data_IF_513326822003
#
_entry.id   IF_513326822003
#
_cell.length_a   1.000
_cell.length_b   1.000
_cell.length_c   1.000
_cell.angle_alpha   90.00
_cell.angle_beta   90.00
_cell.angle_gamma   90.00
#
_symmetry.space_group_name_H-M   'P 1'
#
loop_
_entity.id
_entity.type
_entity.pdbx_description
1 polymer ?
#
# COMPACT_ATOMS: atom_id res chain seq x y z
N UNK A 1 -0.55 -9.36 4.46
CA UNK A 1 -0.43 -10.59 4.58
C UNK A 1 0.72 -11.27 5.61
N UNK A 2 0.65 -10.46 6.38
CA UNK A 2 2.06 -10.92 8.13
C UNK A 2 3.32 -11.25 7.31
N UNK A 3 3.89 -10.75 5.75
CA UNK A 3 5.35 -10.76 5.54
C UNK A 3 5.77 -9.38 5.93
N UNK A 4 6.87 -9.60 6.94
CA UNK A 4 7.81 -8.23 6.54
C UNK A 4 8.13 -8.06 4.83
N UNK A 5 8.36 -6.46 5.69
CA UNK A 5 8.77 -5.62 3.57
C UNK A 5 9.80 -6.58 2.94
N UNK A 6 11.53 -6.62 3.40
CA UNK A 6 12.38 -7.35 3.30
C UNK A 6 11.66 -8.57 2.46
N UNK A 7 11.49 -9.65 3.50
CA UNK A 7 10.76 -11.00 3.07
C UNK A 7 9.99 -10.73 1.87
N UNK A 8 8.63 -10.16 1.74
CA UNK A 8 7.94 -10.20 0.64
C UNK A 8 9.12 -9.72 -0.83
N UNK A 9 10.03 -8.49 -0.91
CA UNK A 9 10.25 -7.97 -1.33
C UNK A 9 11.77 -8.98 -1.81
N UNK A 10 12.30 -10.14 -1.25
CA UNK A 10 12.93 -11.22 -1.43
C UNK A 10 12.01 -11.97 -2.23
N UNK A 11 10.82 -12.56 -1.97
CA UNK A 11 9.87 -13.54 -2.73
C UNK A 11 9.57 -13.21 -3.61
N UNK A 12 8.72 -11.75 -4.21
CA UNK A 12 8.48 -11.27 -5.66
C UNK A 12 9.44 -10.93 -6.30
N UNK A 13 10.93 -11.68 -6.07
CA UNK A 13 11.66 -11.03 -7.11
C UNK A 13 12.70 -10.09 -7.02
N UNK A 14 12.14 -8.86 -6.02
CA UNK A 14 12.97 -7.85 -6.12
C UNK A 14 14.38 -7.78 -5.27
N UNK A 15 15.69 -7.40 -6.02
CA UNK A 15 16.81 -6.89 -5.47
C UNK A 15 16.99 -6.05 -4.64
N UNK A 16 15.98 -5.13 -4.26
CA UNK A 16 16.41 -4.26 -3.36
C UNK A 16 15.08 -3.92 -3.31
N UNK A 17 14.45 -3.65 -1.61
CA UNK A 17 12.89 -3.23 -1.29
C UNK A 17 12.49 -1.76 -2.40
N UNK A 18 11.71 -1.88 -2.85
CA UNK A 18 10.74 -1.12 -3.85
C UNK A 18 10.39 0.09 -3.04
N UNK A 19 11.10 0.60 -2.13
CA UNK A 19 10.70 1.95 -1.19
C UNK A 19 11.46 3.35 -0.78
N UNK A 20 11.24 3.83 -1.61
CA UNK A 20 11.50 5.67 -1.96
C UNK A 20 10.63 6.78 -1.49
N UNK A 21 10.16 6.63 0.20
CA UNK A 21 9.16 7.23 0.48
C UNK A 21 9.29 8.67 0.01
N UNK A 22 8.45 9.29 0.08
CA UNK A 22 8.55 10.88 0.15
C UNK A 22 7.56 11.56 0.74
N UNK A 23 7.29 12.46 1.32
CA UNK A 23 6.09 12.97 2.02
C UNK A 23 5.62 14.32 1.02
N UNK A 24 6.13 14.78 0.21
CA UNK A 24 5.91 15.36 -1.11
C UNK A 24 5.67 14.77 -2.75
N UNK A 25 5.29 15.51 -3.66
CA UNK A 25 5.03 15.03 -5.31
C UNK A 25 4.84 15.57 -6.14
N UNK A 26 5.58 15.93 -7.01
CA UNK A 26 4.48 16.45 -8.31
C UNK A 26 3.50 15.85 -9.23
N UNK A 27 2.19 16.07 -9.04
CA UNK A 27 1.41 15.21 -9.86
C UNK A 27 -0.02 15.61 -10.26
N UNK A 28 -0.47 15.15 -11.17
CA UNK A 28 -1.78 14.97 -11.89
C UNK A 28 -2.69 14.94 -10.46
N UNK A 29 -3.84 16.07 -10.33
CA UNK A 29 -5.13 15.07 -9.81
C UNK A 29 -6.36 14.65 -10.56
N UNK A 30 -7.41 14.58 -10.38
CA UNK A 30 -8.62 14.17 -11.28
C UNK A 30 -9.06 15.11 -12.23
N UNK A 31 -8.81 16.59 -11.92
CA UNK A 31 -9.12 17.88 -12.56
C UNK A 31 -7.94 18.91 -12.52
N UNK A 32 -6.82 18.79 -12.28
CA UNK A 32 -5.79 19.70 -12.18
C UNK A 32 -4.42 18.99 -11.77
N UNK A 33 -3.30 19.94 -12.14
CA UNK A 33 -2.02 19.18 -12.37
C UNK A 33 -1.13 20.21 -13.31
N UNK A 34 0.11 20.41 -13.58
CA UNK A 34 1.37 19.57 -12.39
C UNK A 34 1.36 20.45 -11.12
N UNK A 35 0.80 19.86 -10.12
CA UNK A 35 0.87 20.30 -8.26
C UNK A 35 1.73 19.73 -6.86
N UNK A 36 1.76 20.06 -6.38
CA UNK A 36 2.25 19.41 -5.19
C UNK A 36 1.33 18.53 -4.34
N UNK A 37 1.38 17.53 -4.34
CA UNK A 37 0.35 16.61 -3.72
C UNK A 37 1.16 16.26 -2.39
N UNK A 38 0.62 16.12 -1.13
CA UNK A 38 0.87 15.60 0.12
C UNK A 38 1.04 14.01 0.17
N UNK A 39 1.75 13.38 0.50
CA UNK A 39 2.09 11.60 0.81
C UNK A 39 1.96 11.75 2.21
N UNK A 40 1.09 10.77 2.70
CA UNK A 40 1.72 9.85 4.05
C UNK A 40 2.63 8.85 3.83
N UNK A 41 3.72 8.98 4.62
CA UNK A 41 4.76 7.86 4.61
C UNK A 41 4.11 6.46 5.11
N UNK A 42 4.33 5.12 4.73
CA UNK A 42 4.21 4.11 5.49
C UNK A 42 5.49 4.28 6.71
N UNK A 43 5.43 3.50 8.02
CA UNK A 43 6.80 3.19 8.29
C UNK A 43 7.84 2.37 7.89
N UNK A 44 9.29 2.49 8.22
CA UNK A 44 10.49 1.93 6.98
C UNK A 44 10.49 0.47 7.44
N UNK A 45 10.82 -0.19 6.42
CA UNK A 45 10.69 -1.41 5.95
C UNK A 45 11.43 -2.52 7.42
N UNK A 46 11.08 -2.71 8.68
CA UNK A 46 11.34 -3.07 9.90
C UNK A 46 11.45 -5.07 9.44
N UNK A 47 12.66 -5.25 9.53
CA UNK A 47 12.66 -7.09 9.39
C UNK A 47 11.28 -7.75 10.16
N UNK A 48 11.24 -7.49 11.04
CA UNK A 48 10.58 -8.12 12.31
C UNK A 48 8.90 -7.62 12.29
N UNK A 49 8.76 -6.80 11.55
CA UNK A 49 7.42 -6.33 11.99
C UNK A 49 6.50 -6.59 10.68
N UNK A 50 5.30 -7.47 11.54
CA UNK A 50 4.24 -8.00 10.33
C UNK A 50 2.85 -7.09 10.33
N UNK A 51 2.19 -7.31 9.59
CA UNK A 51 0.92 -6.51 9.65
C UNK A 51 0.42 -7.20 8.95
N UNK A 52 -0.96 -7.46 8.83
CA UNK A 52 -2.47 -8.03 8.64
C UNK A 52 -3.56 -6.98 8.64
N UNK A 53 -4.44 -7.30 7.84
CA UNK A 53 -5.47 -7.16 8.02
C UNK A 53 -6.40 -8.17 7.39
N UNK A 54 -7.34 -8.68 8.37
CA UNK A 54 -8.17 -9.33 7.68
C UNK A 54 -9.64 -9.18 7.85
N UNK A 55 -10.40 -10.05 7.60
CA UNK A 55 -11.79 -9.56 7.52
C UNK A 55 -12.39 -10.27 9.26
N UNK A 56 -13.77 -10.17 9.58
CA UNK A 56 -14.13 -10.66 10.70
C UNK A 56 -13.78 -12.05 10.70
N UNK A 57 -13.50 -13.17 9.81
CA UNK A 57 -13.24 -14.40 10.38
C UNK A 57 -12.12 -14.58 10.23
N UNK A 58 -10.88 -13.78 9.94
CA UNK A 58 -9.51 -13.54 10.17
C UNK A 58 -8.93 -14.07 8.29
N UNK A 59 -10.04 -14.00 7.70
CA UNK A 59 -9.41 -13.84 5.82
C UNK A 59 -8.69 -13.12 5.21
N UNK A 60 -7.66 -12.96 4.78
CA UNK A 60 -7.13 -11.54 3.78
C UNK A 60 -8.34 -10.58 3.83
N UNK A 61 -7.72 -9.35 3.99
CA UNK A 61 -8.76 -8.28 3.85
C UNK A 61 -8.13 -7.15 3.39
N UNK A 62 -7.47 -6.97 2.55
CA UNK A 62 -7.06 -6.24 1.38
C UNK A 62 -6.77 -6.73 -0.40
N UNK A 63 -7.50 -5.57 -0.86
CA UNK A 63 -7.40 -5.88 -2.09
C UNK A 63 -6.65 -4.44 -3.04
N UNK A 64 -5.95 -4.84 -4.18
CA UNK A 64 -5.66 -3.89 -4.59
C UNK A 64 -5.88 -3.69 -6.20
N UNK A 65 -6.01 -2.44 -7.00
CA UNK A 65 -6.49 -2.22 -8.02
C UNK A 65 -5.70 -1.42 -8.80
N UNK A 66 -4.97 -1.50 -10.06
CA UNK A 66 -4.53 -0.05 -10.56
C UNK A 66 -5.44 0.71 -11.57
N UNK A 67 -5.21 1.79 -10.99
CA UNK A 67 -6.30 2.76 -11.28
C UNK A 67 -5.51 3.72 -12.74
N UNK A 68 -4.60 3.39 -12.99
CA UNK A 68 -3.87 4.10 -14.12
C UNK A 68 -2.56 4.87 -13.79
N UNK A 69 -1.87 4.88 -14.83
CA UNK A 69 -0.92 5.79 -14.90
C UNK A 69 -0.65 6.85 -15.50
N UNK A 70 0.18 7.71 -15.32
CA UNK A 70 0.84 9.16 -15.97
C UNK A 70 1.53 9.67 -16.57
N UNK A 71 2.13 10.38 -17.75
CA UNK A 71 3.69 10.59 -17.67
C UNK A 71 3.74 12.12 -16.92
N UNK A 72 5.20 12.13 -16.33
CA UNK A 72 5.07 13.42 -15.70
C UNK A 72 5.88 14.55 -16.54
N UNK A 73 5.78 14.93 -17.78
CA UNK A 73 5.73 15.66 -18.01
C UNK A 73 4.47 16.26 -19.20
N UNK A 74 5.02 17.43 -19.63
CA UNK A 74 4.12 18.25 -20.81
C UNK A 74 4.60 18.50 -21.99
N UNK A 75 3.66 18.52 -22.76
CA UNK A 75 3.73 18.39 -23.79
C UNK A 75 3.40 20.17 -24.52
N UNK A 76 4.56 20.94 -24.70
CA UNK A 76 4.42 22.24 -25.20
C UNK A 76 4.62 22.73 -26.45
N UNK A 77 3.40 22.49 -27.64
CA UNK A 77 4.26 22.79 -29.40
C UNK A 77 5.04 21.16 -29.48
N UNK A 78 6.15 21.49 -30.00
CA UNK A 78 7.54 20.24 -30.02
C UNK A 78 8.01 20.18 -29.04
N UNK A 79 8.38 20.15 -27.51
CA UNK A 79 9.15 20.52 -26.85
C UNK A 79 8.40 19.54 -25.76
N UNK A 80 8.96 19.28 -24.39
CA UNK A 80 8.85 18.32 -23.69
C UNK A 80 9.48 18.76 -22.09
N UNK A 81 8.53 19.19 -21.62
CA UNK A 81 8.89 19.46 -20.44
C UNK A 81 8.46 18.42 -18.71
N UNK A 82 9.73 17.89 -18.37
CA UNK A 82 9.45 17.09 -16.92
C UNK A 82 9.12 17.93 -15.73
N UNK A 83 8.18 17.59 -15.46
CA UNK A 83 8.35 18.44 -13.83
C UNK A 83 8.52 17.03 -12.63
N UNK A 84 9.09 15.89 -12.48
CA UNK A 84 9.62 14.78 -12.15
C UNK A 84 10.53 14.23 -13.07
N UNK A 85 11.75 13.64 -12.11
CA UNK A 85 13.01 13.43 -12.60
C UNK A 85 12.19 11.66 -12.82
N UNK A 86 11.21 10.57 -12.42
CA UNK A 86 10.79 9.81 -12.62
C UNK A 86 9.64 9.76 -13.82
N UNK A 87 10.00 9.31 -15.08
CA UNK A 87 9.06 9.67 -16.12
C UNK A 87 7.53 9.63 -16.26
N UNK A 88 7.29 8.70 -15.21
CA UNK A 88 6.15 7.77 -14.56
C UNK A 88 5.77 7.39 -13.60
N UNK A 89 4.44 8.34 -13.02
CA UNK A 89 3.74 7.67 -12.07
C UNK A 89 2.46 6.53 -11.97
N UNK A 90 2.15 5.99 -11.32
CA UNK A 90 1.21 5.10 -11.48
C UNK A 90 0.38 5.26 -9.69
N UNK A 91 -1.01 5.22 -10.14
CA UNK A 91 -1.81 5.38 -8.91
C UNK A 91 -2.42 3.75 -9.05
N UNK A 92 -2.20 2.99 -7.60
CA UNK A 92 -3.06 2.03 -7.48
C UNK A 92 -3.95 2.33 -6.16
N UNK A 93 -5.21 1.60 -6.04
CA UNK A 93 -6.11 1.97 -4.68
C UNK A 93 -5.88 0.52 -3.90
N UNK A 94 -5.86 0.84 -2.99
CA UNK A 94 -5.71 -0.18 -1.82
C UNK A 94 -7.23 -0.54 -1.04
N UNK A 95 -8.12 -1.77 -1.25
CA UNK A 95 -9.32 -1.41 -0.29
C UNK A 95 -9.02 -2.31 1.03
N UNK A 96 -9.71 -1.36 1.61
CA UNK A 96 -9.72 -2.90 2.50
C UNK A 96 -11.74 -3.07 3.03
N UNK A 97 -11.45 -4.35 3.18
CA UNK A 97 -12.47 -5.18 3.97
C UNK A 97 -12.66 -4.91 5.55
N UNK A 98 -13.41 -4.63 6.15
CA UNK A 98 -14.49 -4.50 7.35
C UNK A 98 -13.27 -5.45 8.20
N UNK A 99 -13.28 -5.79 9.44
CA UNK A 99 -12.27 -6.48 10.01
C UNK A 99 -11.12 -5.98 11.13
N UNK A 100 -9.99 -6.52 10.93
CA UNK A 100 -9.14 -6.25 12.02
C UNK A 100 -7.91 -5.95 11.50
N UNK A 101 -7.09 -4.87 11.82
CA UNK A 101 -5.98 -5.05 11.90
C UNK A 101 -5.10 -5.55 13.02
N UNK A 102 -3.87 -6.32 12.39
CA UNK A 102 -3.00 -7.36 13.19
C UNK A 102 -1.83 -6.62 13.27
N UNK A 103 -1.20 -6.73 14.49
CA UNK A 103 0.14 -5.59 14.11
C UNK A 103 1.18 -6.36 15.16
N UNK A 104 2.28 -7.28 14.72
CA UNK A 104 3.33 -8.11 15.35
C UNK A 104 4.69 -7.06 15.08
N UNK A 105 5.17 -7.20 16.81
CA UNK A 105 6.78 -6.80 16.78
C UNK A 105 7.43 -7.90 17.49
N UNK A 106 8.19 -8.59 17.15
CA UNK A 106 8.99 -10.12 18.25
C UNK A 106 7.45 -10.49 19.04
N UNK A 107 7.57 -10.48 20.46
CA UNK A 107 6.50 -11.06 21.04
C UNK A 107 5.75 -10.26 21.02
N UNK A 108 5.49 -8.70 20.81
CA UNK A 108 4.56 -7.54 20.66
C UNK A 108 3.41 -7.61 19.34
N UNK A 109 2.20 -8.20 20.16
CA UNK A 109 0.88 -8.45 19.17
C UNK A 109 -0.06 -6.97 19.89
N UNK A 110 -0.54 -6.28 18.77
CA UNK A 110 -1.36 -5.72 18.40
C UNK A 110 -2.37 -5.87 17.65
N UNK A 111 -4.02 -6.04 18.25
CA UNK A 111 -5.28 -6.06 17.31
C UNK A 111 -6.19 -4.39 17.85
N UNK A 112 -6.51 -4.10 16.25
CA UNK A 112 -7.26 -3.01 16.01
C UNK A 112 -8.78 -3.92 15.60
N UNK A 113 -9.76 -3.60 16.51
CA UNK A 113 -11.32 -3.83 15.72
C UNK A 113 -11.27 -3.03 15.17
N UNK A 114 -11.74 -3.08 13.59
CA UNK A 114 -12.04 -2.38 12.33
C UNK A 114 -13.84 -2.73 11.86
N UNK A 115 -14.11 -3.96 12.62
CA UNK A 115 -15.04 -4.27 11.75
C UNK A 115 -16.51 -3.28 11.78
N UNK A 116 -16.43 -2.56 12.58
CA UNK A 116 -17.82 -1.62 12.49
C UNK A 116 -17.56 0.19 11.22
N UNK A 117 -16.23 -0.37 10.83
CA UNK A 117 -15.69 0.52 9.91
C UNK A 117 -16.18 0.34 8.63
N UNK A 118 -16.80 1.87 8.06
CA UNK A 118 -16.99 1.63 6.42
C UNK A 118 -15.72 1.06 5.58
N UNK A 119 -16.22 0.60 5.16
CA UNK A 119 -14.78 0.25 3.76
C UNK A 119 -14.37 0.95 3.20
N UNK A 120 -13.06 0.81 3.36
CA UNK A 120 -12.15 2.45 3.17
C UNK A 120 -11.50 2.14 1.91
N UNK A 121 -11.14 3.08 0.85
CA UNK A 121 -10.33 2.93 -0.44
C UNK A 121 -9.22 3.70 -0.01
N UNK A 122 -7.22 3.99 0.19
CA UNK A 122 -6.61 4.67 -0.14
C UNK A 122 -5.92 4.23 -1.27
N UNK A 123 -4.95 5.46 -2.04
CA UNK A 123 -4.41 5.38 -2.91
C UNK A 123 -3.23 5.85 -3.10
N UNK A 124 -2.19 4.75 -3.43
CA UNK A 124 -0.87 4.34 -3.43
C UNK A 124 -0.26 5.10 -4.85
N UNK A 125 1.05 5.67 -4.24
CA UNK A 125 1.51 6.20 -5.49
C UNK A 125 2.56 5.64 -5.53
N UNK A 126 3.13 4.97 -7.01
CA UNK A 126 4.32 4.42 -7.14
C UNK A 126 4.91 5.18 -8.48
N UNK A 127 6.54 5.28 -8.79
CA UNK A 127 7.07 5.85 -9.87
C UNK A 127 8.13 4.76 -10.28
N UNK A 128 8.10 5.08 -11.54
CA UNK A 128 9.15 4.56 -12.43
C UNK A 128 10.34 5.33 -12.39
N UNK A 129 11.65 4.65 -11.94
CA UNK A 129 12.76 5.14 -11.95
C UNK A 129 13.56 4.79 -13.37
N UNK A 130 13.44 4.16 -13.88
CA UNK A 130 14.42 3.44 -14.82
C UNK A 130 14.82 2.11 -14.90
N UNK A 131 15.31 2.15 -13.85
CA UNK A 131 15.32 0.52 -13.21
C UNK A 131 14.30 -0.24 -12.85
N UNK A 132 13.31 0.17 -11.76
CA UNK A 132 12.04 -0.31 -11.83
C UNK A 132 10.85 0.50 -11.13
N UNK A 133 10.03 -0.14 -10.47
CA UNK A 133 8.71 0.52 -9.68
C UNK A 133 9.11 0.91 -8.06
N UNK A 134 9.17 1.90 -7.92
CA UNK A 134 9.50 2.14 -6.41
C UNK A 134 7.67 3.08 -5.95
N UNK A 135 7.78 2.46 -4.70
CA UNK A 135 6.40 3.02 -3.60
C UNK A 135 6.93 4.40 -3.01
N UNK A 136 6.20 5.54 -3.13
CA UNK A 136 6.45 6.97 -2.95
C UNK A 136 5.50 7.55 -1.89
N UNK A 137 4.56 6.74 -1.88
CA UNK A 137 3.85 6.97 -0.43
C UNK A 137 2.38 6.86 -0.74
N UNK A 138 1.48 6.93 0.42
CA UNK A 138 -0.14 7.05 0.07
C UNK A 138 -0.81 8.49 0.25
N UNK A 139 -1.73 8.89 -0.46
CA UNK A 139 -2.25 10.41 -0.85
C UNK A 139 -3.10 10.65 0.49
N UNK A 140 -2.32 11.71 1.19
CA UNK A 140 -3.21 12.05 2.45
C UNK A 140 -4.75 12.22 2.48
N UNK A 141 -5.11 13.35 1.73
CA UNK A 141 -6.45 13.49 1.70
C UNK A 141 -7.46 12.85 0.83
N UNK A 142 -6.89 11.75 0.04
CA UNK A 142 -7.83 10.73 -0.67
C UNK A 142 -7.92 9.56 -0.07
N UNK A 143 -8.81 9.75 1.45
CA UNK A 143 -9.50 8.80 1.99
C UNK A 143 -11.12 8.05 1.32
N UNK A 144 -11.31 7.85 0.55
CA UNK A 144 -12.87 7.36 -0.12
C UNK A 144 -13.50 6.53 1.02
N UNK A 145 -14.48 6.56 1.50
CA UNK A 145 -15.30 5.31 1.91
C UNK A 145 -15.85 4.66 0.65
N UNK A 146 -16.29 3.15 0.91
CA UNK A 146 -16.69 2.65 -0.57
C UNK A 146 -18.10 2.63 -0.63
N UNK A 147 -19.06 3.07 0.40
CA UNK A 147 -19.76 3.51 0.35
C UNK A 147 -20.40 4.26 -0.31
N UNK A 148 -19.66 5.45 -0.56
CA UNK A 148 -19.68 6.23 -1.59
C UNK A 148 -20.37 5.96 -3.05
N UNK A 149 -21.50 6.46 -3.19
CA UNK A 149 -22.21 6.25 -4.76
C UNK A 149 -21.70 6.44 -5.83
N UNK A 150 -20.14 7.15 -5.89
CA UNK A 150 -19.39 7.52 -6.98
C UNK A 150 -18.26 5.90 -7.00
N UNK A 151 -18.28 4.80 -6.23
CA UNK A 151 -17.55 3.63 -6.20
C UNK A 151 -18.46 2.66 -6.64
N UNK A 152 -18.29 2.32 -8.00
CA UNK A 152 -19.01 0.82 -8.22
C UNK A 152 -18.69 0.08 -8.01
N UNK A 153 -19.94 -1.20 -7.30
CA UNK A 153 -19.04 -2.83 -7.22
C UNK A 153 -18.78 -3.20 -8.29
N UNK A 154 -17.56 -3.49 -7.82
CA UNK A 154 -16.87 -4.70 -9.48
C UNK A 154 -16.03 -3.25 -9.75
N UNK A 155 -15.91 -2.22 -9.27
CA UNK A 155 -14.83 -1.12 -10.29
C UNK A 155 -13.35 -1.45 -9.89
N UNK A 156 -12.93 -2.51 -8.92
CA UNK A 156 -11.57 -2.60 -9.42
C UNK A 156 -11.23 -4.24 -9.99
N UNK A 157 -12.38 -4.69 -10.67
CA UNK A 157 -11.75 -5.51 -11.58
C UNK A 157 -12.19 -5.03 -13.06
N UNK A 158 -13.08 -3.85 -12.94
CA UNK A 158 -13.77 -2.85 -14.43
C UNK A 158 -12.22 -2.30 -14.82
N UNK A 159 -11.55 -1.79 -13.62
CA UNK A 159 -10.10 -1.27 -14.04
C UNK A 159 -8.86 -1.97 -14.17
N UNK A 160 -8.88 -3.05 -13.97
CA UNK A 160 -7.72 -4.16 -13.85
C UNK A 160 -7.96 -4.47 -15.49
N UNK A 161 -9.18 -5.07 -16.01
CA UNK A 161 -9.34 -5.34 -16.93
C UNK A 161 -9.17 -4.23 -18.58
N UNK A 162 -9.44 -3.01 -17.77
CA UNK A 162 -8.74 -1.74 -18.49
C UNK A 162 -7.46 -1.80 -19.03
N UNK A 163 -6.63 -2.09 -17.75
CA UNK A 163 -5.22 -2.24 -18.34
C UNK A 163 -4.63 -3.54 -18.66
N UNK A 164 -5.95 -4.43 -19.12
CA UNK A 164 -4.97 -6.14 -19.00
C UNK A 164 -4.67 -6.64 -17.96
N UNK A 165 -4.43 -6.10 -16.45
CA UNK A 165 -3.85 -6.27 -15.59
C UNK A 165 -5.20 -7.16 -14.46
N UNK A 166 -4.50 -7.98 -13.54
CA UNK A 166 -5.36 -8.50 -12.63
C UNK A 166 -5.74 -7.49 -11.45
N UNK A 167 -6.29 -8.11 -10.51
CA UNK A 167 -7.03 -7.87 -9.07
C UNK A 167 -5.76 -7.95 -8.72
N UNK A 168 -5.01 -7.85 -7.52
CA UNK A 168 -4.09 -8.25 -6.54
C UNK A 168 -5.11 -8.28 -5.19
N UNK A 169 -5.21 -9.68 -5.22
CA UNK A 169 -5.55 -10.22 -3.69
C UNK A 169 -4.58 -11.64 -3.41
N UNK A 170 -5.46 -11.75 -2.34
CA UNK A 170 -4.44 -12.72 -1.79
C UNK A 170 -4.66 -14.04 -2.48
N UNK A 171 -5.65 -14.25 -3.44
CA UNK A 171 -6.09 -15.58 -4.18
C UNK A 171 -5.12 -15.16 -5.05
N UNK A 172 -4.98 -14.06 -6.13
CA UNK A 172 -4.03 -13.60 -6.75
C UNK A 172 -2.86 -14.15 -6.65
N UNK A 173 -2.30 -13.62 -5.24
CA UNK A 173 -0.40 -13.97 -4.74
C UNK A 173 0.15 -15.49 -4.59
N UNK A 174 -1.11 -16.47 -4.04
CA UNK A 174 -0.89 -17.59 -3.57
C UNK A 174 -1.01 -18.75 -5.17
N UNK A 175 -1.98 -18.04 -6.13
CA UNK A 175 -1.70 -18.36 -7.34
C UNK A 175 -0.69 -18.10 -8.48
N UNK A 176 -0.30 -16.90 -7.91
CA UNK A 176 1.20 -16.42 -9.10
C UNK A 176 2.31 -16.76 -8.09
N UNK A 177 2.60 -16.48 -6.90
CA UNK A 177 3.70 -16.78 -6.33
C UNK A 177 3.98 -17.81 -5.44
N UNK A 178 2.88 -18.66 -4.90
CA UNK A 178 2.72 -19.57 -4.22
C UNK A 178 2.57 -19.07 -2.61
N UNK A 179 2.53 -17.52 -2.82
CA UNK A 179 2.59 -16.91 -0.95
C UNK A 179 1.05 -16.93 -0.26
N UNK A 180 1.10 -17.65 0.44
CA UNK A 180 -0.17 -17.97 0.91
C UNK A 180 -0.12 -16.61 2.55
N UNK A 181 -1.13 -16.40 3.06
CA UNK A 181 -1.09 -15.30 4.18
C UNK A 181 -0.12 -16.22 5.60
N UNK A 182 0.68 -15.50 5.73
CA UNK A 182 1.40 -15.99 7.06
C UNK A 182 0.04 -16.28 8.51
N UNK A 183 0.03 -17.51 9.20
CA UNK A 183 -0.78 -17.05 10.21
C UNK A 183 -0.75 -16.38 10.95
N UNK A 184 -2.37 -16.03 11.27
CA UNK A 184 -2.28 -14.48 12.76
C UNK A 184 -1.50 -15.46 13.73
N UNK A 185 -0.92 -14.44 14.86
CA UNK A 185 -0.68 -14.63 16.07
C UNK A 185 -1.89 -15.57 17.04
N UNK A 186 -1.03 -16.24 18.13
CA UNK A 186 -2.41 -16.79 18.67
C UNK A 186 -2.92 -15.68 19.66
N UNK A 187 -4.18 -15.73 19.98
CA UNK A 187 -4.69 -14.88 20.73
C UNK A 187 -4.81 -13.35 20.36
N UNK A 188 -4.72 -13.31 18.88
CA UNK A 188 -4.48 -11.89 18.52
C UNK A 188 -5.97 -10.99 18.55
N UNK A 189 -6.78 -12.13 18.38
CA UNK A 189 -8.07 -11.46 18.79
C UNK A 189 -8.71 -10.69 19.88
N UNK A 190 -7.78 -10.75 21.40
CA UNK A 190 -7.80 -10.60 22.47
C UNK A 190 -6.81 -9.50 22.86
N UNK A 191 -5.57 -9.21 22.16
CA UNK A 191 -4.67 -8.55 21.91
C UNK A 191 -5.16 -7.07 21.86
N UNK A 192 -5.49 -6.44 22.73
CA UNK A 192 -6.00 -4.95 22.17
C UNK A 192 -5.57 -3.86 23.51
N UNK A 193 -4.02 -4.17 24.19
CA UNK A 193 -3.51 -4.14 25.11
C UNK A 193 -2.67 -2.54 24.09
N UNK A 194 -3.46 -1.31 25.01
CA UNK A 194 -2.51 -0.29 24.00
C UNK A 194 -0.96 0.41 24.27
N UNK A 195 -0.83 -0.04 25.43
CA UNK A 195 0.83 -0.16 25.25
C UNK A 195 2.06 -1.04 24.63
N UNK A 196 1.07 -2.14 24.15
CA UNK A 196 2.11 -2.94 23.52
C UNK A 196 1.64 -2.35 21.52
N UNK A 197 0.59 -2.01 21.43
CA UNK A 197 1.15 -0.65 20.48
C UNK A 197 1.68 0.62 20.46
N UNK A 198 1.69 1.11 21.09
CA UNK A 198 2.73 2.30 21.44
C UNK A 198 4.12 1.45 21.49
N UNK A 199 4.39 0.22 22.09
CA UNK A 199 5.90 -0.35 22.06
C UNK A 199 6.30 -0.34 20.11
N UNK A 200 5.12 -1.36 20.24
CA UNK A 200 5.62 -1.51 18.55
C UNK A 200 5.65 0.33 17.78
N UNK A 201 4.96 1.22 17.88
CA UNK A 201 5.17 2.31 17.16
C UNK A 201 6.36 2.80 17.44
N UNK A 202 6.59 3.24 18.90
CA UNK A 202 8.10 3.31 19.24
C UNK A 202 8.96 3.07 18.37
N UNK A 203 9.21 1.84 18.22
CA UNK A 203 10.09 0.67 18.11
C UNK A 203 10.35 0.89 16.10
N UNK A 204 9.41 0.99 16.00
CA UNK A 204 9.21 1.20 14.24
C UNK A 204 9.65 3.05 14.13
N UNK A 205 9.24 3.86 14.61
CA UNK A 205 9.82 5.11 14.71
C UNK A 205 11.19 5.58 15.09
N UNK A 206 11.89 4.60 15.84
CA UNK A 206 13.87 4.57 16.24
C UNK A 206 13.87 3.81 15.01
N UNK A 207 13.24 2.92 13.80
CA UNK A 207 14.47 2.21 13.30
C UNK A 207 14.62 2.83 11.88
N UNK A 208 15.88 3.15 11.87
CA UNK A 208 16.61 3.64 10.49
C UNK A 208 16.47 2.73 9.07
N UNK A 209 15.40 2.66 8.28
CA UNK A 209 15.85 1.83 7.23
C UNK A 209 17.40 1.98 6.58
N UNK A 210 17.89 1.08 6.18
CA UNK A 210 19.52 1.39 5.19
C UNK A 210 19.61 0.18 4.07
N UNK A 211 19.16 0.74 2.60
CA UNK A 211 19.21 0.04 2.03
C UNK A 211 20.18 -0.65 1.69
N UNK A 212 20.65 -2.25 1.34
CA UNK A 212 21.40 -3.02 0.77
C UNK A 212 22.52 -2.65 -0.13
N UNK A 213 23.70 -2.30 0.12
CA UNK A 213 24.80 -1.84 -0.49
C UNK A 213 24.78 -2.85 -1.66
#
# INVERSE_FOLDING_TARGET
>A
LGYPKPEAAQLLGFSTIPWQPTQTVTGLTNTQGPLSLALRMEWAPHPAYRYWTVDAEGAPGLTYSLRGCYRTRDILGNQTEAWDPRPVHCLVAIDYTPGWAVNQLGTQVYSADWREQTPTRALLLFGYTGAGWVFLGELQDQHLTLDDATILPGEQAVTAARYGVQVWDAVWLEKTFGLEMHPLPQDWQTSTDTSAIQTIADALNAFEWQPPQ
#
